data_IF_768013164868
#
_entry.id   IF_768013164868
#
_cell.length_a   1.000
_cell.length_b   1.000
_cell.length_c   1.000
_cell.angle_alpha   90.00
_cell.angle_beta   90.00
_cell.angle_gamma   90.00
#
_symmetry.space_group_name_H-M   'P 1'
#
loop_
_entity.id
_entity.type
_entity.pdbx_description
1 polymer ?
#
# COMPACT_ATOMS: atom_id res chain seq x y z
N UNK A 1 18.41 -1.03 -16.85
CA UNK A 1 18.50 -0.80 -15.02
C UNK A 1 17.19 -0.33 -15.61
N UNK A 2 16.15 -1.02 -15.09
CA UNK A 2 14.79 0.08 -15.62
C UNK A 2 13.84 0.13 -14.06
N UNK A 3 13.74 1.55 -14.07
CA UNK A 3 13.24 1.93 -12.18
C UNK A 3 11.52 2.19 -13.19
N UNK A 4 11.06 1.52 -12.30
CA UNK A 4 9.63 1.37 -12.14
C UNK A 4 8.41 1.61 -13.39
N UNK A 5 8.48 0.24 -14.20
CA UNK A 5 7.07 0.49 -14.78
C UNK A 5 5.74 0.07 -13.95
N UNK A 6 5.02 0.66 -13.65
CA UNK A 6 3.60 0.48 -12.62
C UNK A 6 4.08 -0.27 -11.28
N UNK A 7 4.70 -0.28 -10.55
CA UNK A 7 5.44 -1.58 -9.67
C UNK A 7 4.78 -1.96 -8.52
N UNK A 8 3.41 -1.49 -8.38
CA UNK A 8 1.89 -1.89 -7.49
C UNK A 8 0.96 -3.17 -8.07
N UNK A 9 0.47 -2.62 -9.12
CA UNK A 9 -0.24 -3.03 -9.83
C UNK A 9 -0.43 -4.59 -9.96
N UNK A 10 0.40 -5.07 -10.54
CA UNK A 10 1.46 -6.75 -10.70
C UNK A 10 1.40 -7.25 -9.99
N UNK A 11 1.99 -6.54 -8.49
CA UNK A 11 1.97 -7.54 -7.63
C UNK A 11 1.05 -7.75 -6.71
N UNK A 12 0.13 -6.76 -6.31
CA UNK A 12 -1.09 -6.90 -5.94
C UNK A 12 -1.70 -7.78 -6.52
N UNK A 13 -2.07 -8.12 -7.93
CA UNK A 13 -2.61 -8.72 -8.82
C UNK A 13 -1.92 -9.91 -8.45
N UNK A 14 -0.97 -10.41 -8.32
CA UNK A 14 0.09 -11.90 -7.99
C UNK A 14 -0.47 -12.12 -6.46
N UNK A 15 -1.33 -11.71 -5.71
CA UNK A 15 -1.20 -11.63 -4.14
C UNK A 15 -2.49 -12.45 -4.21
N UNK A 16 -3.03 -13.29 -3.46
CA UNK A 16 -4.57 -13.60 -3.04
C UNK A 16 -5.19 -12.73 -2.53
N UNK A 17 -6.56 -12.41 -2.92
CA UNK A 17 -7.72 -11.68 -2.61
C UNK A 17 -7.81 -11.73 -1.44
N UNK A 18 -7.78 -13.09 -0.79
CA UNK A 18 -8.31 -13.30 0.62
C UNK A 18 -7.24 -12.39 1.91
N UNK A 19 -6.08 -12.27 1.06
CA UNK A 19 -5.14 -11.40 2.21
C UNK A 19 -5.34 -10.09 2.24
N UNK A 20 -4.74 -9.17 3.45
CA UNK A 20 -4.76 -7.99 4.29
C UNK A 20 -3.48 -7.17 3.91
N UNK A 21 -3.22 -6.02 3.61
CA UNK A 21 -2.27 -5.36 3.37
C UNK A 21 -2.90 -3.86 4.19
N UNK A 22 -1.71 -3.86 5.51
CA UNK A 22 -1.88 -2.36 5.98
C UNK A 22 -1.20 -1.04 5.22
N UNK A 23 -2.26 -0.40 4.91
CA UNK A 23 -2.20 1.16 4.37
C UNK A 23 -1.40 1.48 5.86
N UNK A 24 -0.71 2.05 5.53
CA UNK A 24 0.55 2.72 6.44
C UNK A 24 -0.16 4.16 6.11
N UNK A 25 0.15 4.80 4.57
CA UNK A 25 0.09 6.53 4.62
C UNK A 25 -0.50 6.67 3.21
N UNK A 26 -1.35 7.67 2.48
CA UNK A 26 -1.81 8.00 1.56
C UNK A 26 -1.25 9.62 1.15
N UNK A 27 0.10 9.84 0.38
CA UNK A 27 0.60 10.77 0.23
C UNK A 27 0.08 11.14 -1.48
N UNK A 28 -0.08 12.68 -1.76
CA UNK A 28 -0.60 12.73 -3.34
C UNK A 28 0.96 13.19 -4.15
N UNK A 29 2.28 13.09 -2.95
CA UNK A 29 3.04 13.16 -3.76
C UNK A 29 4.44 11.47 -3.97
N UNK A 30 4.63 11.60 -5.17
CA UNK A 30 5.30 10.41 -6.01
C UNK A 30 6.39 10.06 -5.26
N UNK A 31 7.34 10.91 -5.22
CA UNK A 31 8.48 10.94 -4.92
C UNK A 31 9.24 11.03 -3.42
N UNK A 32 7.93 11.72 -2.43
CA UNK A 32 7.82 11.34 -0.94
C UNK A 32 7.29 9.56 -0.97
N UNK A 33 6.24 8.92 -1.55
CA UNK A 33 5.81 7.14 -1.87
C UNK A 33 7.41 6.62 -2.14
N UNK A 34 8.16 7.08 -2.89
CA UNK A 34 8.74 6.44 -3.63
C UNK A 34 10.44 6.67 -2.72
N UNK A 35 10.43 7.55 -2.03
CA UNK A 35 11.56 7.74 -1.28
C UNK A 35 10.95 7.03 -0.29
N UNK A 36 10.23 6.88 0.50
CA UNK A 36 9.94 6.06 1.91
C UNK A 36 10.24 4.35 1.82
N UNK A 37 9.33 3.71 0.49
CA UNK A 37 9.96 2.44 -0.10
C UNK A 37 10.98 2.22 -0.46
N UNK A 38 11.96 2.96 -1.17
CA UNK A 38 13.66 2.80 -1.36
C UNK A 38 14.23 2.48 0.05
N UNK A 39 13.65 3.80 0.96
CA UNK A 39 14.31 4.21 2.06
C UNK A 39 13.90 2.74 2.96
N UNK A 40 13.10 2.29 3.20
CA UNK A 40 12.60 1.21 3.93
C UNK A 40 12.95 -0.17 3.35
N UNK A 41 12.90 -0.38 2.03
CA UNK A 41 13.14 -1.54 1.51
C UNK A 41 12.02 -3.21 2.00
N UNK A 42 12.35 -3.83 1.37
CA UNK A 42 12.07 -5.27 1.34
C UNK A 42 10.11 -5.82 1.62
N UNK A 43 9.82 -5.20 2.21
CA UNK A 43 8.43 -5.05 2.77
C UNK A 43 6.81 -4.03 2.40
N UNK A 44 7.85 -3.30 2.12
CA UNK A 44 7.16 -1.55 1.79
C UNK A 44 6.62 -1.37 0.59
N UNK A 45 5.71 -1.74 0.03
CA UNK A 45 5.14 -1.16 -1.41
C UNK A 45 4.75 0.04 -1.45
N UNK A 46 4.36 0.65 -2.62
CA UNK A 46 3.35 1.55 -2.48
C UNK A 46 2.67 1.25 -4.37
N UNK A 47 1.48 1.98 -3.93
CA UNK A 47 1.16 2.16 -5.76
C UNK A 47 -0.33 3.60 -5.79
N UNK A 48 -0.20 4.05 -7.02
CA UNK A 48 -0.96 5.03 -7.24
C UNK A 48 -1.88 4.88 -7.76
N UNK A 49 -3.21 5.44 -6.91
CA UNK A 49 -4.89 5.44 -7.32
C UNK A 49 -5.50 6.61 -7.56
N UNK A 50 -6.20 6.85 -8.36
CA UNK A 50 -6.79 8.47 -8.51
C UNK A 50 -7.66 8.00 -7.41
N UNK A 51 -7.89 9.03 -6.23
CA UNK A 51 -9.43 9.83 -5.74
C UNK A 51 -9.63 10.66 -5.89
N UNK A 52 -10.94 10.61 -6.64
CA UNK A 52 -11.69 12.36 -7.27
C UNK A 52 -10.72 12.84 -7.71
N UNK A 53 -10.54 12.11 -8.81
CA UNK A 53 -9.37 12.61 -9.81
C UNK A 53 -8.03 13.33 -9.24
N UNK A 54 -7.38 12.94 -8.36
CA UNK A 54 -6.61 13.37 -8.27
C UNK A 54 -5.48 12.15 -7.55
N UNK A 55 -4.61 12.13 -8.13
CA UNK A 55 -3.29 11.02 -8.12
C UNK A 55 -3.28 10.95 -6.64
N UNK A 56 -3.02 9.60 -6.16
CA UNK A 56 -2.83 9.63 -4.48
C UNK A 56 -1.91 8.24 -4.26
N UNK A 57 -0.67 8.25 -3.97
CA UNK A 57 0.22 7.50 -3.80
C UNK A 57 0.21 6.85 -2.28
N UNK A 58 -0.60 5.53 -2.24
CA UNK A 58 -0.98 5.01 -0.78
C UNK A 58 0.02 4.21 -0.71
N UNK A 59 0.62 3.99 0.62
CA UNK A 59 1.95 3.35 0.96
C UNK A 59 1.65 1.93 1.53
N UNK A 60 2.06 0.68 1.34
CA UNK A 60 1.27 -0.15 2.21
C UNK A 60 2.40 -1.19 2.60
N UNK A 61 2.03 -1.60 3.75
CA UNK A 61 3.06 -2.64 4.60
C UNK A 61 2.67 -3.91 4.86
N UNK A 62 3.64 -4.76 4.13
CA UNK A 62 3.58 -6.57 4.40
C UNK A 62 2.16 -7.25 3.29
N UNK A 63 2.19 -7.93 3.88
CA UNK A 63 0.89 -8.96 3.06
C UNK A 63 0.60 -10.05 4.50
N UNK A 64 -0.65 -9.71 4.80
CA UNK A 64 -1.23 -10.89 5.81
C UNK A 64 -1.92 -11.75 5.79
N UNK A 65 -2.75 -12.86 6.04
CA UNK A 65 -3.12 -13.94 5.95
C UNK A 65 -4.81 -13.26 6.19
N UNK A 66 -4.61 -12.60 7.47
CA UNK A 66 -5.62 -12.42 7.83
C UNK A 66 -6.02 -10.91 8.14
N UNK A 67 -7.12 -10.59 9.17
CA UNK A 67 -7.37 -8.84 9.40
C UNK A 67 -6.37 -8.52 10.75
N UNK A 68 -6.76 -9.69 11.79
CA UNK A 68 -6.36 -9.80 13.28
C UNK A 68 -4.86 -9.20 12.94
N UNK A 69 -3.56 -9.69 11.96
CA UNK A 69 -2.24 -9.89 11.66
C UNK A 69 -2.49 -8.21 11.17
N UNK A 70 -3.26 -7.77 10.36
CA UNK A 70 -3.05 -6.56 10.15
C UNK A 70 -3.07 -5.85 11.30
N UNK A 71 -4.31 -5.62 11.73
CA UNK A 71 -4.56 -5.12 12.83
C UNK A 71 -3.13 -4.93 14.29
N UNK A 72 -3.12 -6.13 14.45
CA UNK A 72 -1.84 -6.87 15.20
C UNK A 72 -0.68 -5.43 14.84
N UNK A 73 -0.11 -5.56 13.27
CA UNK A 73 0.76 -5.21 12.48
C UNK A 73 0.75 -3.82 12.77
N UNK A 74 -0.77 -3.02 12.82
CA UNK A 74 -0.89 -1.29 12.68
C UNK A 74 -0.56 -1.25 14.35
N UNK A 75 -1.15 -1.69 15.49
CA UNK A 75 -0.54 -1.26 17.06
C UNK A 75 1.24 -1.26 17.15
N UNK A 76 1.48 -2.35 16.44
CA UNK A 76 3.28 -2.43 16.85
C UNK A 76 3.88 -1.42 15.42
N UNK A 77 2.92 -0.54 14.76
CA UNK A 77 3.86 0.19 13.97
C UNK A 77 4.16 1.54 15.09
N UNK A 78 5.23 2.44 14.83
CA UNK A 78 5.88 3.52 15.62
C UNK A 78 4.69 4.54 15.23
N UNK A 79 4.32 5.57 16.38
CA UNK A 79 3.66 6.41 16.65
C UNK A 79 3.27 7.58 15.05
N UNK A 80 4.36 7.65 14.76
CA UNK A 80 4.16 8.61 13.45
C UNK A 80 3.61 7.78 12.17
N UNK A 81 3.62 6.55 12.03
CA UNK A 81 2.31 5.61 11.45
C UNK A 81 1.32 5.43 11.59
N UNK A 82 1.11 5.22 13.50
CA UNK A 82 0.04 5.48 13.45
C UNK A 82 -0.74 6.80 13.72
N UNK A 83 -0.23 8.09 13.79
CA UNK A 83 -0.75 9.47 13.27
C UNK A 83 -1.31 9.62 11.51
N UNK A 84 -1.35 8.50 10.90
CA UNK A 84 -1.66 8.53 9.56
C UNK A 84 -2.91 7.86 9.49
N UNK A 85 -2.82 6.92 10.48
CA UNK A 85 -4.38 6.66 10.66
C UNK A 85 -4.62 5.36 9.86
N UNK A 86 -3.69 4.47 9.85
CA UNK A 86 -3.09 3.19 9.02
C UNK A 86 -4.56 2.53 9.34
N UNK A 87 -4.70 1.27 8.17
CA UNK A 87 -5.69 0.88 7.94
C UNK A 87 -5.79 -0.59 7.57
N UNK A 88 -6.34 -1.72 7.74
CA UNK A 88 -6.07 -2.85 7.23
C UNK A 88 -6.89 -2.82 5.84
N UNK A 89 -6.27 -2.97 5.13
CA UNK A 89 -7.28 -3.33 3.18
C UNK A 89 -6.86 -4.54 2.42
N UNK A 90 -8.11 -5.25 1.95
CA UNK A 90 -7.49 -6.40 1.21
C UNK A 90 -7.41 -6.14 -0.09
N UNK A 91 -6.54 -7.31 -0.23
CA UNK A 91 -5.86 -7.32 -1.67
C UNK A 91 -6.85 -7.39 -2.73
N UNK A 92 -7.83 -7.78 -2.52
CA UNK A 92 -9.05 -7.91 -3.56
C UNK A 92 -9.86 -6.36 -3.75
N UNK A 93 -9.71 -5.66 -2.50
CA UNK A 93 -10.54 -4.35 -2.77
C UNK A 93 -8.98 -3.41 -3.74
N UNK A 94 -7.81 -3.97 -3.21
CA UNK A 94 -6.64 -3.26 -3.51
C UNK A 94 -6.66 -3.18 -5.39
N UNK A 95 -6.80 -4.66 -5.92
CA UNK A 95 -6.73 -4.85 -6.96
C UNK A 95 -8.17 -4.39 -7.34
N UNK A 96 -9.32 -4.44 -7.04
CA UNK A 96 -10.76 -3.78 -7.33
C UNK A 96 -10.23 -2.34 -7.57
N UNK A 97 -9.94 -1.81 -7.04
CA UNK A 97 -9.62 -0.18 -7.43
C UNK A 97 -8.00 0.07 -8.36
N UNK A 98 -7.53 -1.12 -8.34
CA UNK A 98 -6.21 -0.75 -9.49
C UNK A 98 -7.12 -1.02 -10.88
N UNK A 99 -7.71 -1.99 -11.05
CA UNK A 99 -8.92 -2.63 -12.10
C UNK A 99 -9.74 -1.15 -12.45
N UNK A 100 -10.37 -0.66 -11.82
CA UNK A 100 -11.15 0.59 -12.08
C UNK A 100 -10.22 1.76 -12.37
N UNK A 101 -9.15 1.67 -12.39
CA UNK A 101 -8.24 3.15 -12.22
C UNK A 101 -7.40 2.92 -13.78
N UNK A 102 -8.39 2.08 -14.89
CA UNK A 102 -7.48 1.83 -16.39
C UNK A 102 -8.11 2.90 -17.07
#
# INVERSE_FOLDING_TARGET
>A
MTVAKAAGGSWYAGQPTGNYVVQILGTSSESAAQNFVKEQGGEYRYFKKVLNGKPLYVITYGNFANRDAAVSAIKALPAKVQAGKPWPRTVASVQQELATTR
#
